data_IF_707975302880
#
_entry.id   IF_707975302880
#
_cell.length_a   1.000
_cell.length_b   1.000
_cell.length_c   1.000
_cell.angle_alpha   90.00
_cell.angle_beta   90.00
_cell.angle_gamma   90.00
#
_symmetry.space_group_name_H-M   'P 1'
#
loop_
_entity.id
_entity.type
_entity.pdbx_description
1 polymer ?
#
# COMPACT_ATOMS: atom_id res chain seq x y z
N UNK A 1 12.60 6.13 14.35
CA UNK A 1 13.78 5.77 13.84
C UNK A 1 14.82 4.14 13.43
N UNK A 2 13.81 3.72 13.54
CA UNK A 2 14.27 2.08 13.13
C UNK A 2 15.21 2.14 11.83
N UNK A 3 14.84 3.53 11.13
CA UNK A 3 15.27 3.48 9.46
C UNK A 3 16.54 3.52 9.50
N UNK A 4 16.96 4.35 10.31
CA UNK A 4 19.27 4.84 10.83
C UNK A 4 19.83 3.88 11.14
N UNK A 5 19.17 2.58 11.92
CA UNK A 5 19.70 1.53 13.13
C UNK A 5 19.55 0.76 11.86
N UNK A 6 19.13 0.32 10.89
CA UNK A 6 18.70 -0.68 10.59
C UNK A 6 19.92 -1.37 9.80
N UNK A 7 20.98 -1.19 10.02
CA UNK A 7 22.25 -1.84 9.60
C UNK A 7 22.22 -2.33 8.18
N UNK A 8 21.60 -2.01 7.54
CA UNK A 8 21.49 -2.14 6.14
C UNK A 8 22.32 -1.24 5.17
N UNK A 9 23.73 -1.86 4.40
CA UNK A 9 24.08 -1.10 3.89
C UNK A 9 24.07 -1.63 2.24
N UNK A 10 23.82 -0.40 1.79
CA UNK A 10 24.08 -0.46 -0.21
C UNK A 10 22.30 -0.18 -0.66
N UNK A 11 21.96 0.75 -1.55
CA UNK A 11 20.92 1.34 -1.79
C UNK A 11 20.73 0.69 -3.37
N UNK A 12 20.11 -0.08 -3.77
CA UNK A 12 19.74 -0.41 -4.42
C UNK A 12 17.96 0.02 -4.79
N UNK A 13 17.72 0.46 -6.56
CA UNK A 13 16.17 0.86 -7.16
C UNK A 13 15.86 0.74 -7.85
N UNK A 14 15.12 1.02 -8.57
CA UNK A 14 14.49 1.21 -9.72
C UNK A 14 13.96 3.09 -10.00
N UNK A 15 14.98 3.68 -11.13
CA UNK A 15 14.74 5.06 -11.60
C UNK A 15 13.48 4.97 -12.55
N UNK A 16 12.93 5.91 -12.33
CA UNK A 16 11.67 6.51 -13.41
C UNK A 16 12.60 6.92 -14.79
N UNK A 17 12.04 6.75 -15.91
CA UNK A 17 12.54 7.21 -17.37
C UNK A 17 12.27 9.15 -16.55
N UNK A 18 13.53 10.04 -17.17
CA UNK A 18 13.49 11.22 -16.52
C UNK A 18 12.08 11.84 -17.41
N UNK A 19 11.94 11.68 -18.69
CA UNK A 19 10.80 11.91 -19.54
C UNK A 19 9.21 11.10 -19.37
N UNK A 20 8.26 11.47 -19.25
CA UNK A 20 7.12 11.25 -19.24
C UNK A 20 6.82 10.64 -20.61
N UNK A 21 6.99 10.30 -21.74
CA UNK A 21 6.38 10.25 -22.48
C UNK A 21 5.46 8.50 -22.66
N UNK A 22 4.96 8.45 -23.27
CA UNK A 22 3.92 7.24 -23.32
C UNK A 22 4.82 6.71 -24.56
N UNK A 23 5.57 5.01 -24.35
CA UNK A 23 6.38 4.39 -25.11
C UNK A 23 5.61 3.42 -26.19
N UNK A 24 6.70 3.63 -27.56
CA UNK A 24 5.73 3.69 -28.84
C UNK A 24 5.00 1.93 -29.30
N UNK A 25 5.79 1.40 -27.63
CA UNK A 25 5.13 0.00 -28.11
C UNK A 25 3.15 -0.06 -27.08
N UNK A 26 3.05 0.94 -26.38
CA UNK A 26 1.71 1.03 -25.74
C UNK A 26 0.87 1.99 -26.95
N UNK A 27 -0.26 0.53 -27.24
CA UNK A 27 -1.02 0.74 -28.16
C UNK A 27 -2.63 1.15 -27.31
N UNK A 28 -2.70 1.04 -26.25
CA UNK A 28 -3.75 0.96 -25.31
C UNK A 28 -4.47 2.35 -24.92
N UNK A 29 -5.53 2.94 -25.85
CA UNK A 29 -6.05 4.41 -25.05
C UNK A 29 -6.50 4.15 -23.62
N UNK A 30 -6.65 5.89 -23.06
CA UNK A 30 -6.64 6.15 -21.44
C UNK A 30 -7.88 5.57 -21.32
N UNK A 31 -8.95 5.22 -21.99
CA UNK A 31 -10.08 4.04 -21.47
C UNK A 31 -10.40 2.79 -21.32
N UNK A 32 -9.13 2.44 -21.86
CA UNK A 32 -8.99 0.71 -22.08
C UNK A 32 -7.93 0.55 -20.68
N UNK A 33 -7.09 1.32 -20.31
CA UNK A 33 -6.20 1.17 -19.53
C UNK A 33 -7.10 1.63 -17.84
N UNK A 34 -7.68 2.73 -17.73
CA UNK A 34 -9.08 2.96 -17.28
C UNK A 34 -10.17 1.72 -16.89
N UNK A 35 -10.20 0.90 -17.33
CA UNK A 35 -11.27 -0.12 -17.70
C UNK A 35 -10.69 -1.25 -17.49
N UNK A 36 -9.21 -1.59 -17.27
CA UNK A 36 -7.95 -2.66 -16.83
C UNK A 36 -8.18 -2.13 -15.30
N UNK A 37 -7.95 -0.90 -14.74
CA UNK A 37 -7.29 -0.36 -13.46
C UNK A 37 -9.11 -0.73 -12.90
N UNK A 38 -10.22 -0.41 -13.39
CA UNK A 38 -11.79 -0.83 -12.44
C UNK A 38 -12.09 -2.62 -12.76
N UNK A 39 -11.45 -3.34 -13.18
CA UNK A 39 -11.62 -4.74 -13.69
C UNK A 39 -10.86 -5.23 -12.56
N UNK A 40 -8.89 -5.12 -12.30
CA UNK A 40 -8.36 -5.57 -11.29
C UNK A 40 -8.77 -5.10 -9.75
N UNK A 41 -9.56 -4.03 -9.98
CA UNK A 41 -10.03 -2.87 -9.01
C UNK A 41 -11.19 -3.91 -8.25
N UNK A 42 -11.86 -4.16 -9.13
CA UNK A 42 -13.13 -5.46 -8.41
C UNK A 42 -12.67 -6.71 -8.26
N UNK A 43 -11.29 -7.19 -8.58
CA UNK A 43 -11.08 -8.40 -8.17
C UNK A 43 -10.10 -8.13 -6.81
N UNK A 44 -10.41 -7.18 -6.03
CA UNK A 44 -9.59 -6.59 -4.77
C UNK A 44 -8.30 -6.46 -4.94
N UNK A 45 -7.98 -6.20 -6.18
CA UNK A 45 -6.20 -6.04 -5.83
C UNK A 45 -5.80 -4.44 -5.34
N UNK A 46 -4.70 -4.74 -4.52
CA UNK A 46 -4.50 -2.92 -3.96
C UNK A 46 -3.74 -2.52 -5.46
N UNK A 47 -3.54 -1.16 -4.93
CA UNK A 47 -3.36 -0.31 -6.54
C UNK A 47 -2.14 0.09 -6.72
N UNK A 48 -0.73 -0.58 -5.59
CA UNK A 48 0.19 -1.06 -5.96
C UNK A 48 0.77 -2.07 -6.87
N UNK A 49 -0.45 -3.77 -6.27
CA UNK A 49 -0.64 -4.80 -7.07
C UNK A 49 -1.24 -4.23 -8.26
N UNK A 50 -2.10 -3.34 -8.71
CA UNK A 50 -2.48 -3.10 -10.05
C UNK A 50 -1.70 -2.34 -10.80
N UNK A 51 -0.76 -1.28 -10.32
CA UNK A 51 0.58 -0.89 -11.23
C UNK A 51 1.40 -2.25 -11.78
N UNK A 52 1.70 -3.06 -10.81
CA UNK A 52 2.74 -4.21 -11.10
C UNK A 52 2.05 -5.30 -12.38
N UNK A 53 0.88 -5.60 -12.08
CA UNK A 53 0.06 -6.14 -12.90
C UNK A 53 0.39 -5.18 -14.45
N UNK A 54 -0.21 -4.09 -15.10
CA UNK A 54 -0.33 -3.52 -15.75
C UNK A 54 0.84 -3.38 -16.40
N UNK A 55 2.13 -3.48 -15.59
CA UNK A 55 3.35 -3.44 -16.13
C UNK A 55 3.85 -4.68 -16.83
N UNK A 56 3.22 -5.56 -16.07
CA UNK A 56 4.24 -6.75 -16.05
C UNK A 56 3.10 -7.98 -17.06
N UNK A 57 2.20 -7.96 -17.34
CA UNK A 57 0.97 -8.23 -18.06
C UNK A 57 0.26 -8.00 -19.48
N UNK A 58 0.71 -5.99 -18.99
CA UNK A 58 0.64 -5.53 -20.46
C UNK A 58 0.96 -4.19 -20.81
N UNK A 59 2.32 -4.71 -20.55
CA UNK A 59 3.16 -3.70 -21.40
C UNK A 59 3.16 -2.16 -20.66
N UNK A 60 2.33 -1.96 -19.87
CA UNK A 60 2.32 -0.38 -19.32
C UNK A 60 3.03 0.11 -18.28
N UNK A 61 4.22 1.01 -18.37
CA UNK A 61 5.40 0.78 -17.63
C UNK A 61 4.70 1.56 -15.91
N UNK A 62 3.71 2.96 -16.82
CA UNK A 62 3.26 3.99 -15.97
C UNK A 62 1.77 4.74 -16.69
N UNK A 63 0.55 3.54 -16.06
CA UNK A 63 -0.45 4.21 -16.09
C UNK A 63 -1.13 6.03 -16.25
N UNK A 64 0.03 6.31 -15.07
CA UNK A 64 -0.40 7.94 -15.13
C UNK A 64 0.30 8.57 -16.02
N UNK A 65 0.75 8.16 -17.08
CA UNK A 65 1.49 8.71 -18.30
C UNK A 65 0.21 8.96 -18.98
N UNK A 66 -0.75 7.74 -19.43
CA UNK A 66 -1.60 7.64 -20.18
C UNK A 66 -2.67 8.03 -19.86
N UNK A 67 -2.99 7.89 -17.94
CA UNK A 67 -4.80 8.05 -17.91
C UNK A 67 -4.92 9.80 -17.55
N UNK A 68 -3.60 10.28 -17.34
CA UNK A 68 -3.52 11.47 -16.37
C UNK A 68 -3.81 11.44 -14.96
N UNK A 69 -4.15 10.06 -14.84
CA UNK A 69 -4.50 9.88 -13.22
C UNK A 69 -3.86 9.31 -12.65
N UNK A 70 -3.68 8.76 -10.99
CA UNK A 70 -3.39 7.87 -10.42
C UNK A 70 -4.00 6.97 -10.27
N UNK A 71 -3.67 6.05 -10.13
CA UNK A 71 -4.69 4.70 -10.16
C UNK A 71 -5.33 4.66 -8.86
N UNK A 72 -4.89 5.03 -7.37
CA UNK A 72 -5.62 5.09 -6.56
C UNK A 72 -7.06 6.07 -6.67
N UNK A 73 -6.72 7.17 -7.72
CA UNK A 73 -7.66 8.22 -7.79
C UNK A 73 -8.66 7.44 -8.95
N UNK A 74 -8.45 6.47 -9.71
CA UNK A 74 -9.64 5.86 -10.74
C UNK A 74 -9.98 5.02 -9.05
N UNK A 75 -9.63 4.01 -8.31
CA UNK A 75 -10.56 3.29 -7.99
C UNK A 75 -11.39 4.28 -6.74
N UNK A 76 -10.87 5.48 -6.56
CA UNK A 76 -11.50 6.07 -5.56
C UNK A 76 -12.82 6.60 -6.31
N UNK A 77 -12.81 7.15 -7.48
CA UNK A 77 -13.97 7.44 -8.36
C UNK A 77 -14.89 6.45 -8.42
N UNK A 78 -14.58 5.48 -8.63
CA UNK A 78 -15.25 3.99 -8.85
C UNK A 78 -15.42 3.30 -7.19
N UNK A 79 -15.15 3.81 -6.19
CA UNK A 79 -15.98 3.32 -5.02
C UNK A 79 -15.22 2.00 -4.48
N UNK A 80 -13.70 1.42 -5.48
CA UNK A 80 -13.02 0.54 -5.20
C UNK A 80 -12.43 0.91 -3.92
N UNK A 81 -12.07 1.86 -3.52
CA UNK A 81 -10.55 2.40 -3.16
C UNK A 81 -11.20 2.11 -1.09
N UNK A 82 -10.11 1.54 -0.51
CA UNK A 82 -10.55 1.67 0.99
C UNK A 82 -10.63 2.64 1.92
N UNK A 83 -11.36 3.00 2.50
CA UNK A 83 -11.80 3.79 3.87
C UNK A 83 -10.29 3.95 4.68
N UNK A 84 -9.76 3.62 4.94
CA UNK A 84 -8.26 3.38 5.61
C UNK A 84 -7.21 3.06 4.13
N UNK A 85 -6.38 4.13 4.48
CA UNK A 85 -5.05 4.06 3.16
C UNK A 85 -4.39 2.41 2.63
N UNK A 86 -4.34 1.88 2.16
CA UNK A 86 -3.80 0.91 1.63
C UNK A 86 -2.49 0.52 2.53
N UNK A 87 -1.34 1.64 2.89
CA UNK A 87 -0.21 1.32 3.58
C UNK A 87 -0.30 1.08 4.95
N UNK A 88 -1.31 1.74 5.09
CA UNK A 88 -1.59 1.80 6.67
C UNK A 88 -2.16 0.48 6.91
N UNK A 89 -3.29 -0.22 6.08
CA UNK A 89 -4.10 -1.51 6.13
C UNK A 89 -2.75 -2.43 5.93
N UNK A 90 -1.89 -2.58 4.96
CA UNK A 90 -0.69 -3.58 5.00
C UNK A 90 0.01 -3.50 6.00
N UNK A 91 0.54 -2.68 7.09
CA UNK A 91 0.91 -2.53 8.18
C UNK A 91 0.23 -2.68 9.37
N UNK A 92 -1.35 -3.00 8.97
CA UNK A 92 -2.04 -3.11 9.87
C UNK A 92 -2.65 -4.63 10.13
N UNK A 93 -2.22 -5.25 8.84
CA UNK A 93 -2.28 -6.75 8.40
C UNK A 93 -1.11 -7.47 8.91
N UNK A 94 0.16 -6.88 9.02
CA UNK A 94 1.34 -7.62 9.31
C UNK A 94 1.48 -7.34 10.59
N UNK A 95 0.95 -6.18 11.64
CA UNK A 95 1.04 -7.00 12.71
C UNK A 95 -0.15 -7.64 13.79
N UNK A 96 -1.10 -8.31 12.91
CA UNK A 96 -2.29 -8.68 13.28
C UNK A 96 -1.23 -10.12 13.02
N UNK A 97 -0.85 -10.47 11.91
CA UNK A 97 -0.38 -11.70 11.79
C UNK A 97 1.24 -11.74 12.69
N UNK A 98 2.16 -10.60 12.96
CA UNK A 98 3.10 -10.77 13.84
C UNK A 98 2.77 -11.33 15.31
N UNK A 99 1.83 -10.72 15.50
CA UNK A 99 0.82 -10.82 16.95
C UNK A 99 0.54 -12.69 16.94
N UNK A 100 0.01 -12.95 16.25
CA UNK A 100 -0.31 -14.19 16.54
C UNK A 100 0.70 -15.04 16.85
N UNK A 101 1.70 -14.65 15.72
CA UNK A 101 2.93 -15.78 15.40
C UNK A 101 3.53 -15.83 17.43
N UNK A 102 3.21 -14.64 18.13
CA UNK A 102 3.89 -14.58 19.48
C UNK A 102 3.01 -14.86 20.26
N UNK A 103 1.94 -14.88 20.01
CA UNK A 103 0.71 -15.67 20.91
C UNK A 103 1.30 -17.36 20.90
N UNK A 104 1.99 -18.15 19.90
CA UNK A 104 2.31 -19.10 19.87
C UNK A 104 3.66 -19.33 20.12
N UNK A 105 4.71 -18.15 19.70
CA UNK A 105 5.92 -18.37 20.32
C UNK A 105 6.53 -17.34 21.01
N UNK A 106 6.57 -17.78 22.29
CA UNK A 106 6.05 -16.58 23.78
C UNK A 106 7.76 -15.90 23.58
N UNK A 107 8.80 -17.18 23.67
CA UNK A 107 10.45 -16.41 23.15
C UNK A 107 10.77 -15.89 22.49
N UNK A 108 10.43 -15.66 21.62
CA UNK A 108 10.93 -15.43 19.97
C UNK A 108 11.45 -13.46 20.51
N UNK A 109 12.45 -12.87 20.85
CA UNK A 109 12.80 -11.78 20.97
C UNK A 109 12.98 -11.11 20.09
N UNK A 110 12.86 -11.81 18.64
CA UNK A 110 13.34 -10.63 17.32
C UNK A 110 12.18 -10.55 16.72
N UNK A 111 10.90 -11.30 17.11
CA UNK A 111 9.95 -10.95 16.69
C UNK A 111 9.06 -10.06 17.07
N UNK A 112 9.12 -10.08 18.35
CA UNK A 112 8.86 -8.83 19.55
C UNK A 112 9.26 -7.51 19.24
N UNK A 113 10.58 -7.53 19.28
CA UNK A 113 11.31 -6.39 18.25
C UNK A 113 10.62 -5.67 17.33
N UNK A 114 10.66 -6.74 16.04
CA UNK A 114 9.86 -6.24 15.50
C UNK A 114 8.38 -5.71 15.28
N UNK A 115 7.33 -6.64 16.27
CA UNK A 115 6.04 -5.98 16.32
C UNK A 115 6.75 -4.26 17.10
N UNK A 116 7.18 -4.68 17.59
CA UNK A 116 7.42 -2.62 18.50
C UNK A 116 8.04 -1.74 17.57
N UNK A 117 8.74 -2.12 16.66
CA UNK A 117 9.53 -0.99 15.10
C UNK A 117 7.83 -1.22 14.72
N UNK A 118 7.17 -1.78 14.14
CA UNK A 118 5.96 -1.81 13.29
C UNK A 118 5.14 -1.38 13.78
N UNK A 119 4.47 -1.54 15.14
CA UNK A 119 3.70 -0.79 15.67
C UNK A 119 4.10 1.06 16.09
N UNK A 120 5.37 1.39 16.03
CA UNK A 120 6.12 2.55 16.30
C UNK A 120 5.26 3.31 14.28
N UNK A 121 5.71 2.71 13.70
CA UNK A 121 5.92 2.77 12.47
C UNK A 121 3.80 3.26 11.82
N UNK A 122 3.41 2.37 12.47
CA UNK A 122 1.71 2.47 12.61
C UNK A 122 1.57 3.87 13.19
N UNK A 123 1.66 4.22 14.21
CA UNK A 123 1.79 5.69 15.34
C UNK A 123 2.02 6.34 14.60
N UNK A 124 3.33 6.54 13.83
CA UNK A 124 3.57 8.00 12.73
C UNK A 124 2.46 7.97 11.84
N UNK A 125 2.62 6.74 10.71
CA UNK A 125 1.98 7.39 9.82
C UNK A 125 0.19 7.51 9.82
N UNK A 126 -0.28 6.98 11.25
CA UNK A 126 -1.60 7.42 11.61
C UNK A 126 -1.93 9.17 11.92
N UNK A 127 -0.62 9.72 12.78
CA UNK A 127 -0.35 10.86 12.89
C UNK A 127 -0.48 11.73 11.54
N UNK A 128 0.63 11.22 10.28
CA UNK A 128 0.36 11.75 9.31
C UNK A 128 -0.76 12.29 8.48
N UNK A 129 -1.71 10.64 8.33
CA UNK A 129 -2.89 10.69 7.84
C UNK A 129 -4.02 11.64 8.44
N UNK A 130 -4.13 11.53 9.52
CA UNK A 130 -4.98 12.64 10.64
C UNK A 130 -4.72 14.24 10.27
N UNK A 131 -3.48 14.31 10.11
CA UNK A 131 -2.96 15.87 9.51
C UNK A 131 -3.43 16.06 8.08
N UNK A 132 -3.67 15.06 7.11
CA UNK A 132 -3.59 15.11 6.22
C UNK A 132 -5.31 15.06 6.00
N UNK A 133 -5.86 14.78 6.98
CA UNK A 133 -7.77 14.48 7.34
C UNK A 133 -7.86 13.67 6.51
N UNK A 134 -7.04 12.74 6.54
CA UNK A 134 -7.32 11.42 5.72
C UNK A 134 -7.80 10.20 6.73
N UNK A 135 -7.96 10.39 7.95
CA UNK A 135 -8.10 9.68 8.62
C UNK A 135 -8.84 10.74 9.91
N UNK A 136 -10.23 10.58 10.77
CA UNK A 136 -10.78 11.40 11.84
C UNK A 136 -9.64 11.24 12.85
N UNK A 137 -9.35 12.57 13.29
CA UNK A 137 -8.79 12.87 14.54
C UNK A 137 -9.21 12.07 15.73
N UNK A 138 -10.30 11.31 16.41
CA UNK A 138 -10.17 10.32 17.00
C UNK A 138 -9.80 9.13 16.56
N UNK A 139 -9.01 8.99 15.22
CA UNK A 139 -8.51 7.34 15.26
C UNK A 139 -7.65 7.07 16.03
N UNK A 140 -7.45 6.18 16.77
CA UNK A 140 -6.49 5.44 17.67
C UNK A 140 -6.50 4.07 16.90
N UNK A 141 -4.37 3.86 16.80
CA UNK A 141 -4.34 2.13 16.56
C UNK A 141 -4.54 1.75 18.34
N UNK A 142 -5.49 0.72 17.90
CA UNK A 142 -5.77 -0.69 18.89
C UNK A 142 -5.41 -1.79 18.18
N UNK A 143 -5.03 -2.68 18.94
CA UNK A 143 -4.42 -3.86 18.10
C UNK A 143 -5.75 -4.85 18.09
N UNK A 144 -6.99 -5.01 18.80
CA UNK A 144 -8.08 -5.94 18.70
C UNK A 144 -9.20 -5.21 17.50
N UNK A 145 -9.05 -3.90 17.59
CA UNK A 145 -10.04 -2.98 16.18
C UNK A 145 -9.01 -3.81 14.84
N UNK A 146 -7.67 -3.14 15.11
CA UNK A 146 -6.84 -3.74 13.91
C UNK A 146 -6.88 -5.15 13.53
N UNK A 147 -7.41 -6.25 13.87
CA UNK A 147 -7.95 -7.46 13.82
C UNK A 147 -9.64 -7.39 13.17
N UNK A 148 -10.39 -6.87 13.83
CA UNK A 148 -11.51 -6.80 13.05
C UNK A 148 -11.79 -5.64 12.05
N UNK A 149 -10.97 -4.32 11.81
CA UNK A 149 -10.80 -3.90 10.34
C UNK A 149 -10.45 -4.92 9.43
N UNK A 150 -9.25 -6.03 9.40
CA UNK A 150 -8.32 -6.68 8.49
C UNK A 150 -9.61 -7.85 8.11
N UNK A 151 -10.71 -8.35 8.99
CA UNK A 151 -11.47 -9.29 8.64
C UNK A 151 -12.50 -8.41 7.80
N UNK A 152 -13.06 -7.33 7.66
CA UNK A 152 -14.07 -6.47 6.86
C UNK A 152 -13.47 -6.46 5.12
N UNK A 153 -11.91 -6.20 5.33
CA UNK A 153 -11.16 -6.21 3.75
C UNK A 153 -10.63 -7.33 3.19
#
# INVERSE_FOLDING_TARGET
>A
MARIYSGKKGSSGSHKPPFKTVPKWVKEEKKDVEGLVVELAKQKYPSAKIGTILRDAYGIPTSSVITGRKISKIMQENGYYPEIPEDLMFMLRKAVVLRAHLGLNKSDKHSKRGLQNLESKIRRLTKYYIRENKLPKSWKYDPEKARLIIQKW
#
